data_IF_582917028578
#
_entry.id   IF_582917028578
#
_cell.length_a   1.000
_cell.length_b   1.000
_cell.length_c   1.000
_cell.angle_alpha   90.00
_cell.angle_beta   90.00
_cell.angle_gamma   90.00
#
_symmetry.space_group_name_H-M   'P 1'
#
loop_
_entity.id
_entity.type
_entity.pdbx_description
1 polymer ?
#
# COMPACT_ATOMS: atom_id res chain seq x y z
N UNK A 1 22.30 10.95 4.26
CA UNK A 1 21.62 10.12 5.11
C UNK A 1 20.11 9.63 5.29
N UNK A 2 19.75 8.63 4.58
CA UNK A 2 18.25 8.88 4.91
C UNK A 2 17.92 8.68 6.09
N UNK A 3 17.06 9.66 6.94
CA UNK A 3 16.25 10.12 7.89
C UNK A 3 14.93 9.55 8.20
N UNK A 4 14.44 8.33 8.82
CA UNK A 4 13.64 8.15 9.01
C UNK A 4 13.15 8.61 10.03
N UNK A 5 11.76 9.38 10.13
CA UNK A 5 11.02 10.16 11.51
C UNK A 5 10.51 8.92 12.21
N UNK A 6 10.63 7.87 11.58
CA UNK A 6 10.27 6.34 12.80
C UNK A 6 10.76 4.93 12.19
N UNK A 7 11.70 4.13 12.83
CA UNK A 7 12.16 3.07 12.58
C UNK A 7 10.83 2.04 12.08
N UNK A 8 10.30 2.15 10.71
CA UNK A 8 9.58 0.55 10.34
C UNK A 8 10.28 -0.87 9.87
N UNK A 9 9.95 -1.32 11.11
CA UNK A 9 11.15 -2.98 10.70
C UNK A 9 11.00 -3.93 9.40
N UNK A 10 9.88 -3.49 8.34
CA UNK A 10 9.16 -3.72 7.48
C UNK A 10 10.13 -2.55 5.93
N UNK A 11 10.77 -1.50 6.43
CA UNK A 11 11.42 -0.76 5.95
C UNK A 11 12.91 -0.85 6.11
N UNK A 12 13.62 -1.27 4.61
CA UNK A 12 15.20 -1.04 4.76
C UNK A 12 15.68 -0.20 4.22
N UNK A 13 16.62 0.46 4.51
CA UNK A 13 17.50 1.20 3.77
C UNK A 13 18.85 0.42 3.33
N UNK A 14 19.21 0.07 1.89
CA UNK A 14 20.32 -0.18 1.39
C UNK A 14 21.49 0.10 0.54
N UNK A 15 22.54 0.32 0.42
CA UNK A 15 23.43 1.19 -0.69
C UNK A 15 23.89 -0.13 -1.58
N UNK A 16 24.01 0.15 -2.58
CA UNK A 16 24.17 -0.39 -3.77
C UNK A 16 25.74 -0.54 -3.95
N UNK A 17 25.97 -1.94 -3.84
CA UNK A 17 27.72 -2.12 -3.66
C UNK A 17 28.87 -1.43 -5.05
N UNK A 18 28.12 -1.63 -5.79
CA UNK A 18 28.62 -1.05 -7.30
C UNK A 18 27.99 0.41 -8.27
N UNK A 19 27.33 0.95 -6.98
CA UNK A 19 26.38 2.16 -7.50
C UNK A 19 26.41 3.11 -6.36
N UNK A 20 27.05 4.45 -6.60
CA UNK A 20 26.27 5.23 -5.82
C UNK A 20 25.07 5.52 -5.25
N UNK A 21 23.96 4.48 -5.71
CA UNK A 21 22.78 5.05 -5.15
C UNK A 21 22.23 4.33 -3.84
N UNK A 22 21.23 4.45 -3.75
CA UNK A 22 20.38 4.54 -2.28
C UNK A 22 19.27 3.59 -2.55
N UNK A 23 18.98 1.96 -1.84
CA UNK A 23 17.72 1.51 -2.01
C UNK A 23 16.86 1.71 -1.15
N UNK A 24 15.61 2.31 -1.29
CA UNK A 24 14.58 1.98 0.03
C UNK A 24 13.39 0.61 -0.32
N UNK A 25 13.80 -0.15 0.59
CA UNK A 25 13.25 -1.54 0.53
C UNK A 25 11.96 -1.09 1.68
N UNK A 26 10.87 -2.20 0.93
CA UNK A 26 9.69 -2.32 1.57
C UNK A 26 9.02 -3.75 1.64
N UNK A 27 9.55 -4.56 2.61
CA UNK A 27 9.04 -6.27 2.51
C UNK A 27 8.25 -6.56 3.82
N UNK A 28 7.75 -6.69 3.75
CA UNK A 28 6.15 -6.49 2.66
C UNK A 28 6.06 -5.10 2.65
N UNK A 29 5.23 -4.56 1.10
CA UNK A 29 4.47 -3.33 1.18
C UNK A 29 3.15 -3.29 1.72
N UNK A 30 2.43 -2.46 2.83
CA UNK A 30 1.48 -2.24 3.10
C UNK A 30 0.70 -1.03 2.75
N UNK A 31 -0.54 -0.79 2.65
CA UNK A 31 -1.57 -0.19 2.70
C UNK A 31 -1.17 1.17 3.99
N UNK A 32 -0.67 1.24 5.46
CA UNK A 32 -0.09 2.32 5.70
C UNK A 32 0.76 3.13 5.30
N UNK A 33 1.76 2.51 4.08
CA UNK A 33 2.53 2.84 3.49
C UNK A 33 2.22 4.11 2.66
N UNK A 34 0.75 4.40 2.38
CA UNK A 34 0.58 5.61 1.61
C UNK A 34 1.02 7.10 1.94
N UNK A 35 1.60 7.68 1.16
CA UNK A 35 2.63 8.84 1.61
C UNK A 35 3.12 9.45 1.04
N UNK A 36 3.78 10.66 1.18
CA UNK A 36 4.88 11.57 0.85
C UNK A 36 6.00 10.50 0.93
N UNK A 37 7.23 10.05 0.46
CA UNK A 37 8.45 9.79 0.89
C UNK A 37 9.01 10.37 0.34
N UNK A 38 9.96 11.28 1.38
CA UNK A 38 10.77 12.12 0.94
C UNK A 38 12.16 11.72 1.26
N UNK A 39 13.20 11.84 0.51
CA UNK A 39 14.69 11.43 -0.07
C UNK A 39 15.20 12.75 0.61
N UNK A 40 16.65 13.09 1.83
CA UNK A 40 16.93 14.41 2.06
C UNK A 40 18.61 13.95 2.06
N UNK A 41 18.99 14.44 1.47
CA UNK A 41 20.57 14.55 0.90
C UNK A 41 21.33 15.94 1.56
N UNK A 42 21.69 15.75 3.12
CA UNK A 42 22.52 16.38 3.68
C UNK A 42 23.81 16.62 3.57
N UNK A 43 24.38 17.76 2.68
CA UNK A 43 25.76 17.89 2.33
C UNK A 43 26.18 18.67 3.43
N UNK A 44 27.52 18.96 4.53
CA UNK A 44 28.29 19.12 5.49
C UNK A 44 28.21 20.82 4.99
N UNK A 45 28.62 21.12 3.54
CA UNK A 45 29.38 22.28 3.19
C UNK A 45 27.92 23.61 2.61
N UNK A 46 26.61 21.93 1.71
CA UNK A 46 25.98 23.14 1.28
C UNK A 46 24.44 22.73 2.01
N UNK A 47 23.52 23.40 1.14
CA UNK A 47 22.57 23.28 1.69
C UNK A 47 21.45 22.34 1.42
N UNK A 48 20.83 21.79 2.06
CA UNK A 48 19.87 20.68 2.12
C UNK A 48 18.87 19.94 0.69
N UNK A 49 19.41 19.20 0.36
CA UNK A 49 18.43 18.72 -1.17
C UNK A 49 17.17 17.87 -0.59
N UNK A 50 16.21 18.15 -1.05
CA UNK A 50 15.18 17.15 -0.67
C UNK A 50 14.10 17.05 -2.14
N UNK A 51 14.04 15.47 -1.99
CA UNK A 51 13.31 14.87 -3.14
C UNK A 51 12.32 14.33 -2.57
N UNK A 52 10.52 14.53 -2.73
CA UNK A 52 9.78 14.27 -2.36
C UNK A 52 8.53 13.56 -3.18
N UNK A 53 8.08 12.20 -3.21
CA UNK A 53 7.65 11.27 -4.07
C UNK A 53 6.23 10.74 -3.27
N UNK A 54 5.26 11.14 -4.14
CA UNK A 54 3.82 10.31 -2.93
C UNK A 54 4.09 8.59 -3.95
N UNK A 55 3.99 7.50 -2.34
CA UNK A 55 3.67 6.18 -3.07
C UNK A 55 1.88 5.79 -2.80
N UNK A 56 1.89 5.56 -3.95
CA UNK A 56 0.34 5.11 -4.07
C UNK A 56 0.44 3.52 -3.99
N UNK A 57 -0.35 2.81 -3.05
CA UNK A 57 0.08 1.72 -2.93
C UNK A 57 -1.34 0.83 -3.19
N UNK A 58 -1.57 0.14 -3.81
CA UNK A 58 -2.79 -0.76 -4.66
C UNK A 58 -2.93 -1.79 -4.17
N UNK A 59 -3.86 -2.02 -3.63
CA UNK A 59 -4.66 -3.85 -3.58
C UNK A 59 -5.64 -4.22 -4.14
N UNK A 60 -5.68 -5.85 -4.85
CA UNK A 60 -6.40 -6.32 -5.37
C UNK A 60 -7.67 -6.84 -4.48
N UNK A 61 -8.83 -6.60 -4.87
CA UNK A 61 -10.22 -6.96 -4.90
C UNK A 61 -10.05 -8.30 -3.89
N UNK A 62 -10.88 -8.28 -2.36
CA UNK A 62 -11.28 -9.53 -1.60
C UNK A 62 -12.54 -9.52 -1.49
N UNK A 63 -13.30 -10.76 -1.79
CA UNK A 63 -13.99 -10.37 -1.47
C UNK A 63 -14.25 -11.32 0.21
N UNK A 64 -15.14 -10.42 0.86
CA UNK A 64 -15.21 -10.88 2.15
C UNK A 64 -16.00 -11.76 2.70
N UNK A 65 -17.32 -11.54 2.16
CA UNK A 65 -18.56 -11.99 2.16
C UNK A 65 -19.02 -11.84 1.27
N UNK A 66 -19.53 -13.13 0.83
CA UNK A 66 -20.24 -13.50 -0.38
C UNK A 66 -21.74 -14.16 -0.54
N UNK A 67 -22.38 -14.23 -0.53
CA UNK A 67 -23.48 -15.20 -0.95
C UNK A 67 -23.27 -16.46 -2.02
N UNK A 68 -21.72 -16.27 -2.54
CA UNK A 68 -21.40 -17.33 -3.70
C UNK A 68 -21.86 -18.43 -3.22
N UNK A 69 -22.87 -18.98 -2.20
CA UNK A 69 -23.37 -20.46 -2.57
C UNK A 69 -24.46 -20.28 -2.64
N UNK A 70 -24.88 -20.88 -3.87
CA UNK A 70 -26.61 -21.48 -4.39
C UNK A 70 -27.85 -21.19 -2.75
N UNK A 71 -27.89 -20.18 -2.71
CA UNK A 71 -29.86 -20.23 -2.10
C UNK A 71 -30.80 -20.96 -2.81
N UNK A 72 -31.35 -21.72 -2.35
CA UNK A 72 -32.67 -22.10 -2.42
C UNK A 72 -33.88 -21.69 -2.02
N UNK A 73 -35.08 -20.75 -2.79
CA UNK A 73 -35.96 -20.65 -2.31
C UNK A 73 -36.93 -20.70 -2.40
N UNK A 74 -38.14 -20.54 -1.68
CA UNK A 74 -39.63 -20.81 -2.52
C UNK A 74 -40.46 -19.97 -3.12
N UNK A 75 -41.38 -20.11 -3.75
CA UNK A 75 -42.23 -18.74 -3.96
C UNK A 75 -43.11 -18.08 -3.23
N UNK A 76 -43.04 -16.96 -3.29
CA UNK A 76 -43.24 -15.99 -2.63
C UNK A 76 -42.01 -15.51 -1.46
N UNK A 77 -41.04 -15.96 -1.39
CA UNK A 77 -40.00 -15.41 -0.52
C UNK A 77 -39.18 -14.17 -1.06
N UNK A 78 -38.96 -13.93 0.18
CA UNK A 78 -38.13 -12.42 -0.55
C UNK A 78 -36.58 -12.66 -0.19
N UNK A 79 -35.34 -12.83 -1.01
CA UNK A 79 -34.32 -12.65 -0.92
C UNK A 79 -32.95 -11.44 -0.86
N UNK A 80 -32.08 -11.65 -0.36
CA UNK A 80 -31.24 -10.61 -0.55
C UNK A 80 -30.09 -10.98 -0.53
N UNK A 81 -29.12 -10.66 -1.61
CA UNK A 81 -27.73 -11.15 -1.76
C UNK A 81 -27.01 -10.38 -1.52
N UNK A 82 -26.30 -10.80 -0.73
CA UNK A 82 -24.93 -9.56 0.08
C UNK A 82 -22.96 -10.00 -0.20
N UNK A 83 -22.69 -9.13 -1.21
CA UNK A 83 -21.63 -9.26 -1.72
C UNK A 83 -20.76 -8.09 -0.95
N UNK A 84 -19.83 -8.38 -0.32
CA UNK A 84 -18.77 -7.54 0.38
C UNK A 84 -17.68 -7.48 0.03
N UNK A 85 -16.80 -6.94 -0.69
CA UNK A 85 -15.53 -6.71 -1.27
C UNK A 85 -14.71 -5.51 -0.66
N UNK A 86 -13.89 -5.93 -0.23
CA UNK A 86 -12.39 -4.82 -0.01
C UNK A 86 -11.10 -4.85 -0.91
N UNK A 87 -10.69 -3.84 -1.03
CA UNK A 87 -9.71 -3.50 -1.86
C UNK A 87 -8.91 -2.11 -2.38
N UNK A 88 -8.28 -1.39 -2.67
CA UNK A 88 -7.80 -0.02 -2.98
C UNK A 88 -7.43 -0.25 -4.39
N UNK A 89 -7.83 0.82 -5.19
CA UNK A 89 -8.86 1.45 -5.18
C UNK A 89 -10.40 0.98 -4.64
N UNK A 90 -11.43 1.34 -3.85
CA UNK A 90 -12.70 0.30 -3.65
C UNK A 90 -12.87 0.26 -4.95
N UNK A 91 -13.53 -1.68 -4.96
CA UNK A 91 -13.64 -2.02 -5.62
C UNK A 91 -15.74 -1.65 -5.92
N UNK A 92 -15.79 -1.76 -7.43
CA UNK A 92 -17.15 -1.62 -8.07
C UNK A 92 -18.05 -2.98 -8.07
N UNK A 93 -18.40 -3.35 -7.37
CA UNK A 93 -19.57 -4.42 -7.42
C UNK A 93 -20.62 -4.28 -8.15
N UNK A 94 -20.69 -5.29 -9.56
CA UNK A 94 -21.57 -4.93 -10.61
C UNK A 94 -22.60 -6.24 -10.76
#
# INVERSE_FOLDING_TARGET
VLQFNQPIPRLQAIHGTDSPDWYLIFDPLDRDDIGNLTCRLTDTNLRDVYLTRFLNVISEPVVLESSTKDIEVSDGDSVTLICNAQGYPTPKIE
#
